data_IF_052768493334
#
_entry.id   IF_052768493334
#
_cell.length_a   1.000
_cell.length_b   1.000
_cell.length_c   1.000
_cell.angle_alpha   90.00
_cell.angle_beta   90.00
_cell.angle_gamma   90.00
#
_symmetry.space_group_name_H-M   'P 1'
#
loop_
_entity.id
_entity.type
_entity.pdbx_description
1 polymer ?
#
# COMPACT_ATOMS: atom_id res chain seq x y z
N UNK A 1 21.39 0.25 42.51
CA UNK A 1 21.51 0.50 40.41
C UNK A 1 20.86 -0.81 39.70
N UNK A 2 19.83 -0.83 38.78
CA UNK A 2 19.55 -1.66 38.10
C UNK A 2 20.42 -2.58 37.30
N UNK A 3 20.48 -3.60 37.45
CA UNK A 3 21.53 -4.80 37.28
C UNK A 3 20.85 -4.81 35.11
N UNK A 4 21.92 -4.20 34.05
CA UNK A 4 21.49 -4.76 33.13
C UNK A 4 21.88 -6.03 32.54
N UNK A 5 20.81 -6.70 32.51
CA UNK A 5 21.16 -8.72 32.65
C UNK A 5 20.71 -8.40 31.11
N UNK A 6 21.93 -9.12 30.14
CA UNK A 6 22.27 -9.16 29.22
C UNK A 6 22.54 -10.73 28.53
N UNK A 7 21.22 -11.25 27.64
CA UNK A 7 20.89 -11.93 27.41
C UNK A 7 21.36 -12.36 25.65
N UNK A 8 22.31 -12.92 25.50
CA UNK A 8 23.27 -12.86 24.36
C UNK A 8 23.40 -14.37 23.57
N UNK A 9 22.57 -14.55 22.96
CA UNK A 9 22.37 -15.69 22.44
C UNK A 9 23.47 -15.33 20.99
N UNK A 10 24.57 -16.48 21.17
CA UNK A 10 26.05 -16.20 20.14
C UNK A 10 25.55 -17.67 19.49
N UNK A 11 26.07 -17.70 17.96
CA UNK A 11 25.82 -18.78 17.45
C UNK A 11 27.33 -19.48 16.61
N UNK A 12 27.96 -20.16 16.74
CA UNK A 12 29.11 -20.86 16.27
C UNK A 12 29.21 -21.21 14.70
N UNK A 13 27.98 -21.13 13.94
CA UNK A 13 27.76 -21.37 12.53
C UNK A 13 25.95 -21.48 12.36
N UNK A 14 26.00 -20.79 11.38
CA UNK A 14 24.96 -21.12 10.50
C UNK A 14 24.53 -19.87 9.53
N UNK A 15 24.42 -20.14 8.48
CA UNK A 15 23.56 -19.11 7.37
C UNK A 15 22.27 -18.73 7.02
N UNK A 16 21.41 -19.07 8.26
CA UNK A 16 19.79 -18.92 8.40
C UNK A 16 19.71 -17.39 9.15
N UNK A 17 18.10 -17.21 8.41
CA UNK A 17 17.59 -16.19 8.61
C UNK A 17 16.86 -15.89 10.27
N UNK A 18 17.55 -16.28 11.54
CA UNK A 18 16.63 -16.03 12.78
C UNK A 18 16.84 -14.62 13.38
N UNK A 19 16.06 -14.87 14.66
CA UNK A 19 15.46 -13.61 15.05
C UNK A 19 15.28 -13.71 16.83
N UNK A 20 16.32 -13.04 17.79
CA UNK A 20 15.73 -13.18 18.53
C UNK A 20 15.02 -12.17 19.80
N UNK A 21 14.64 -12.16 21.04
CA UNK A 21 13.68 -11.32 21.69
C UNK A 21 13.47 -11.70 22.99
N UNK A 22 13.66 -10.77 24.01
CA UNK A 22 14.29 -10.50 25.29
C UNK A 22 12.77 -10.12 25.95
N UNK A 23 11.93 -10.66 26.32
CA UNK A 23 10.94 -9.91 27.51
C UNK A 23 10.58 -10.50 28.73
N UNK A 24 10.48 -9.83 29.16
CA UNK A 24 10.21 -10.37 30.62
C UNK A 24 10.84 -11.15 31.91
N UNK A 25 12.18 -11.47 31.36
CA UNK A 25 13.41 -12.50 31.63
C UNK A 25 13.17 -13.30 30.40
N UNK A 26 12.58 -13.64 30.10
CA UNK A 26 12.41 -14.34 29.03
C UNK A 26 12.67 -13.98 27.47
N UNK A 27 13.84 -15.09 27.04
CA UNK A 27 15.04 -14.81 26.21
C UNK A 27 14.08 -16.06 24.86
N UNK A 28 13.74 -15.74 23.75
CA UNK A 28 13.42 -16.48 22.52
C UNK A 28 13.99 -16.28 21.49
N UNK A 29 14.98 -17.41 20.66
CA UNK A 29 14.86 -17.47 19.35
C UNK A 29 14.00 -17.99 18.37
N UNK A 30 13.74 -17.22 17.40
CA UNK A 30 12.77 -17.54 16.37
C UNK A 30 13.91 -18.03 15.10
N UNK A 31 13.06 -19.44 14.20
CA UNK A 31 13.37 -19.58 12.93
C UNK A 31 12.16 -18.80 12.00
N UNK A 32 12.55 -18.21 11.19
CA UNK A 32 11.72 -17.43 9.99
C UNK A 32 11.43 -18.58 8.85
N UNK A 33 12.76 -19.63 9.03
CA UNK A 33 12.50 -21.00 8.42
C UNK A 33 13.09 -21.43 8.70
N UNK A 34 12.78 -22.93 8.81
CA UNK A 34 13.92 -23.99 9.23
C UNK A 34 13.92 -24.88 8.37
N UNK A 35 15.56 -25.02 8.15
CA UNK A 35 16.06 -26.25 7.04
C UNK A 35 17.04 -26.87 8.39
N UNK A 36 17.20 -28.08 7.06
CA UNK A 36 17.84 -29.32 7.77
C UNK A 36 19.93 -28.40 8.44
N UNK A 37 20.35 -27.50 7.59
CA UNK A 37 21.59 -26.67 7.87
C UNK A 37 21.32 -25.82 9.37
N UNK A 38 19.88 -25.61 9.82
CA UNK A 38 20.00 -25.40 11.14
C UNK A 38 19.47 -25.97 12.43
N UNK A 39 20.07 -27.42 11.80
CA UNK A 39 19.98 -28.62 12.73
C UNK A 39 21.58 -28.13 13.40
N UNK A 40 21.57 -28.35 15.11
CA UNK A 40 22.55 -27.90 16.18
C UNK A 40 22.69 -27.45 17.45
N UNK A 41 24.09 -27.46 18.09
CA UNK A 41 23.34 -27.03 19.48
C UNK A 41 24.02 -25.28 19.52
N UNK A 42 22.43 -25.37 20.40
CA UNK A 42 22.25 -23.86 20.46
C UNK A 42 22.67 -23.23 21.89
N UNK A 43 23.16 -22.23 22.23
CA UNK A 43 23.49 -22.33 23.76
C UNK A 43 22.76 -20.90 23.76
N UNK A 44 22.18 -20.83 25.00
CA UNK A 44 21.98 -19.22 25.77
C UNK A 44 22.11 -19.03 26.72
N UNK A 45 23.05 -18.10 26.31
CA UNK A 45 24.03 -16.95 27.51
C UNK A 45 23.30 -15.91 28.19
N UNK A 46 22.70 -15.91 29.47
CA UNK A 46 22.18 -14.42 30.16
C UNK A 46 23.91 -14.18 31.24
N UNK A 47 24.13 -12.81 31.37
CA UNK A 47 25.45 -12.41 31.58
C UNK A 47 24.53 -11.55 32.50
N UNK A 48 24.94 -11.00 33.57
CA UNK A 48 24.80 -9.81 34.57
C UNK A 48 26.36 -9.23 35.08
N UNK A 49 25.96 -8.19 35.86
CA UNK A 49 27.37 -7.32 36.25
C UNK A 49 27.82 -8.30 37.56
N UNK A 50 27.52 -9.39 37.75
CA UNK A 50 28.36 -10.76 38.98
C UNK A 50 28.65 -11.94 37.97
N UNK A 51 27.82 -12.26 37.23
CA UNK A 51 28.67 -13.98 36.25
C UNK A 51 27.73 -13.70 35.12
N UNK A 52 27.99 -14.97 34.56
CA UNK A 52 27.01 -15.64 33.70
C UNK A 52 26.39 -16.85 33.88
N UNK A 53 25.54 -17.24 33.36
CA UNK A 53 25.07 -18.63 33.30
C UNK A 53 24.37 -18.89 32.09
N UNK A 54 24.65 -19.81 31.26
CA UNK A 54 24.74 -20.62 29.90
C UNK A 54 23.46 -22.07 30.03
N UNK A 55 22.88 -22.35 29.46
CA UNK A 55 21.74 -23.62 28.94
C UNK A 55 22.22 -23.58 27.27
N UNK A 56 21.74 -25.30 27.04
CA UNK A 56 22.26 -25.74 25.70
C UNK A 56 21.06 -26.53 25.85
N UNK A 57 20.45 -26.48 24.04
CA UNK A 57 20.04 -27.17 23.71
C UNK A 57 20.42 -27.53 22.30
N UNK A 58 19.92 -29.21 22.13
CA UNK A 58 20.41 -29.58 20.70
C UNK A 58 19.42 -29.26 19.50
N UNK A 59 18.95 -28.80 18.76
CA UNK A 59 17.61 -28.44 17.44
C UNK A 59 18.09 -29.83 16.54
N UNK A 60 17.30 -31.11 16.56
CA UNK A 60 17.68 -31.74 15.22
C UNK A 60 16.43 -31.60 14.69
N UNK A 61 16.55 -31.24 12.86
CA UNK A 61 15.51 -30.92 12.45
C UNK A 61 14.95 -32.14 11.24
N UNK A 62 13.96 -32.73 11.51
CA UNK A 62 13.62 -33.91 11.47
C UNK A 62 13.36 -33.87 9.76
N UNK A 63 13.96 -34.07 8.33
CA UNK A 63 13.17 -34.08 7.32
C UNK A 63 11.97 -35.17 7.28
N UNK A 64 11.09 -35.19 6.62
CA UNK A 64 9.99 -35.77 6.41
C UNK A 64 10.16 -36.86 5.74
N UNK A 65 9.85 -38.40 6.77
CA UNK A 65 10.40 -39.84 5.94
C UNK A 65 9.16 -40.37 5.04
N UNK A 66 9.60 -40.14 3.54
CA UNK A 66 8.31 -40.28 2.65
C UNK A 66 8.65 -41.82 2.54
N UNK A 67 7.43 -42.77 2.34
CA UNK A 67 7.82 -44.22 2.38
C UNK A 67 7.56 -44.47 0.90
N UNK A 68 8.58 -45.30 0.37
CA UNK A 68 9.07 -45.76 -1.18
C UNK A 68 8.31 -46.99 -1.36
N UNK A 69 7.01 -46.91 -2.69
CA UNK A 69 6.64 -48.01 -3.46
C UNK A 69 6.43 -47.37 -4.73
N UNK A 70 6.72 -47.82 -6.11
CA UNK A 70 7.39 -48.58 -6.66
C UNK A 70 7.95 -48.58 -7.61
N UNK A 71 9.06 -49.24 -8.30
CA UNK A 71 9.43 -48.92 -10.10
C UNK A 71 8.65 -48.91 -11.29
N UNK A 72 8.44 -48.11 -12.08
CA UNK A 72 8.22 -48.31 -13.58
C UNK A 72 8.77 -46.72 -14.01
N UNK A 73 8.99 -47.19 -15.74
CA UNK A 73 10.17 -46.45 -16.06
C UNK A 73 9.30 -45.42 -17.35
N UNK A 74 8.60 -43.74 -16.32
CA UNK A 74 9.07 -42.65 -17.51
C UNK A 74 8.61 -41.77 -16.06
N UNK A 75 9.07 -40.47 -16.56
CA UNK A 75 8.89 -39.12 -15.72
C UNK A 75 7.58 -38.89 -14.57
N UNK A 76 7.82 -38.92 -13.74
CA UNK A 76 6.98 -38.34 -12.48
C UNK A 76 7.86 -37.46 -11.48
N UNK A 77 8.54 -36.56 -11.42
CA UNK A 77 9.38 -35.74 -10.19
C UNK A 77 8.44 -34.93 -9.77
N UNK A 78 7.34 -35.29 -8.95
CA UNK A 78 6.21 -34.62 -8.75
C UNK A 78 6.58 -34.36 -6.78
N UNK A 79 7.14 -33.71 -6.43
CA UNK A 79 7.34 -33.77 -5.01
C UNK A 79 7.52 -32.41 -3.85
N UNK A 80 6.21 -32.47 -3.40
CA UNK A 80 5.75 -31.31 -2.88
C UNK A 80 5.04 -29.87 -3.71
N UNK A 81 5.87 -29.48 -4.45
CA UNK A 81 5.76 -28.28 -5.04
C UNK A 81 4.29 -28.08 -5.65
N UNK A 82 3.59 -29.65 -6.43
CA UNK A 82 2.48 -29.40 -6.94
C UNK A 82 1.35 -29.40 -5.83
N UNK A 83 1.26 -29.05 -4.51
CA UNK A 83 0.15 -28.38 -3.17
C UNK A 83 0.55 -27.25 -3.29
N UNK A 84 1.68 -26.68 -3.62
CA UNK A 84 1.93 -25.17 -3.36
C UNK A 84 0.73 -23.88 -4.69
N UNK A 85 0.17 -23.13 -4.08
CA UNK A 85 -1.02 -22.58 -4.72
C UNK A 85 -0.19 -21.09 -4.75
N UNK A 86 -0.06 -21.02 -6.02
CA UNK A 86 0.75 -19.25 -6.06
C UNK A 86 0.06 -18.31 -5.52
N UNK A 87 0.03 -17.15 -5.08
CA UNK A 87 -0.43 -16.12 -4.32
C UNK A 87 -1.67 -15.78 -5.69
N UNK A 88 -2.72 -15.71 -5.03
CA UNK A 88 -3.86 -14.65 -6.28
C UNK A 88 -4.42 -13.33 -5.04
N UNK A 89 -4.87 -12.50 -5.62
CA UNK A 89 -5.71 -11.43 -4.74
C UNK A 89 -7.07 -11.51 -4.87
N UNK A 90 -7.95 -12.44 -4.01
CA UNK A 90 -9.11 -12.64 -3.83
C UNK A 90 -9.76 -11.15 -3.77
N UNK A 91 -8.80 -10.32 -3.34
CA UNK A 91 -9.48 -8.90 -3.61
C UNK A 91 -8.80 -7.75 -3.66
N UNK A 92 -8.71 -7.08 -4.79
CA UNK A 92 -7.48 -5.96 -5.22
C UNK A 92 -7.66 -4.80 -4.71
N UNK A 93 -6.93 -4.31 -5.10
CA UNK A 93 -6.90 -2.59 -4.73
C UNK A 93 -7.93 -1.83 -5.42
N UNK A 94 -8.61 -0.39 -4.97
CA UNK A 94 -9.36 0.52 -5.59
C UNK A 94 -8.81 1.50 -5.67
N UNK A 95 -9.07 2.26 -6.75
CA UNK A 95 -8.77 3.96 -6.68
C UNK A 95 -9.42 4.16 -5.92
N UNK A 96 -8.76 5.12 -5.22
CA UNK A 96 -9.02 5.99 -3.31
C UNK A 96 -8.54 7.41 -4.05
N UNK A 97 -9.65 8.37 -3.04
CA UNK A 97 -9.80 9.60 -3.34
C UNK A 97 -8.98 9.95 -1.87
N UNK A 98 -7.56 10.56 -2.00
CA UNK A 98 -7.12 11.37 -0.60
C UNK A 98 -7.84 12.70 -0.03
N UNK A 99 -7.70 12.81 1.32
CA UNK A 99 -7.68 14.51 1.11
C UNK A 99 -6.19 14.76 2.12
N UNK A 100 -5.86 15.95 1.73
CA UNK A 100 -4.59 16.72 2.15
C UNK A 100 -4.89 16.85 3.92
N UNK A 101 -3.66 15.91 4.56
CA UNK A 101 -3.21 16.27 5.61
C UNK A 101 -3.66 14.94 6.54
N UNK A 102 -5.56 14.47 5.96
CA UNK A 102 -5.50 13.12 6.49
C UNK A 102 -4.91 11.76 6.49
N UNK A 103 -5.60 10.68 6.94
CA UNK A 103 -5.04 9.85 6.42
C UNK A 103 -5.39 8.86 5.89
N UNK A 104 -5.42 7.62 5.26
CA UNK A 104 -5.75 6.40 4.08
C UNK A 104 -5.72 5.10 4.38
N UNK A 105 -5.82 4.35 4.13
CA UNK A 105 -5.69 3.01 4.08
C UNK A 105 -6.45 2.13 2.73
N UNK A 106 -5.28 1.75 2.23
CA UNK A 106 -5.06 0.65 0.73
C UNK A 106 -5.26 -0.76 1.55
N UNK A 107 -6.10 -1.22 1.44
CA UNK A 107 -6.32 -2.58 1.44
C UNK A 107 -6.41 -4.02 0.48
N UNK A 108 -5.78 -4.78 0.25
CA UNK A 108 -6.18 -5.41 -0.52
C UNK A 108 -5.88 -7.41 0.04
N UNK A 109 -6.65 -8.11 -0.32
CA UNK A 109 -6.58 -9.55 0.03
C UNK A 109 -6.36 -10.68 -0.35
N UNK A 110 -5.19 -11.24 -0.40
CA UNK A 110 -4.25 -12.55 -1.14
C UNK A 110 -4.76 -14.01 -0.31
N UNK A 111 -5.04 -14.63 -1.29
CA UNK A 111 -5.31 -16.19 -0.95
C UNK A 111 -3.90 -17.27 -1.80
N UNK A 112 -3.59 -18.04 -1.31
CA UNK A 112 -2.26 -19.05 -1.75
C UNK A 112 -1.80 -19.87 -0.63
N UNK A 113 -0.61 -20.59 -0.67
CA UNK A 113 0.38 -21.04 0.32
C UNK A 113 1.53 -20.61 0.84
N UNK A 114 1.01 -20.29 2.72
CA UNK A 114 1.89 -19.85 3.24
C UNK A 114 3.55 -20.38 3.24
N UNK A 115 4.43 -19.41 3.60
CA UNK A 115 4.53 -18.24 4.04
C UNK A 115 4.27 -17.70 2.71
N UNK A 116 3.68 -16.40 2.85
CA UNK A 116 3.41 -15.60 1.67
C UNK A 116 4.33 -14.39 2.28
N UNK A 117 5.35 -13.80 0.82
CA UNK A 117 5.75 -11.58 1.42
C UNK A 117 5.29 -11.18 0.49
N UNK A 118 4.89 -9.52 1.55
CA UNK A 118 4.23 -8.77 0.94
C UNK A 118 5.23 -7.67 0.42
N UNK A 119 5.13 -6.93 -0.36
CA UNK A 119 5.92 -5.69 -0.19
C UNK A 119 4.78 -4.97 -1.43
N UNK A 120 5.27 -3.75 -1.16
CA UNK A 120 4.66 -2.40 -1.40
C UNK A 120 5.47 -0.91 -2.16
N UNK A 121 4.81 -0.26 -3.76
CA UNK A 121 5.43 0.42 -4.20
C UNK A 121 4.90 1.13 -4.65
N UNK A 122 4.79 3.03 -4.41
CA UNK A 122 4.60 3.88 -5.26
C UNK A 122 5.52 4.07 -6.60
N UNK A 123 4.50 3.88 -7.88
CA UNK A 123 4.89 4.34 -9.07
C UNK A 123 6.27 3.58 -9.21
N UNK A 124 6.37 2.49 -8.67
CA UNK A 124 8.00 1.17 -8.96
C UNK A 124 8.87 1.54 -7.62
N UNK A 125 8.59 2.37 -7.16
CA UNK A 125 9.62 2.58 -5.82
C UNK A 125 9.46 1.68 -4.58
N UNK A 126 9.85 1.13 -4.10
CA UNK A 126 9.87 0.31 -3.01
C UNK A 126 9.58 1.27 -1.98
N UNK A 127 8.13 0.84 -0.74
CA UNK A 127 7.47 1.43 0.40
C UNK A 127 7.87 0.82 1.31
N UNK A 128 8.98 1.29 2.25
CA UNK A 128 9.31 0.67 3.72
C UNK A 128 8.10 1.32 4.66
N UNK A 129 8.32 0.52 5.97
CA UNK A 129 7.38 1.09 6.86
C UNK A 129 8.15 2.35 7.89
N UNK A 130 7.62 2.87 8.16
CA UNK A 130 8.16 4.23 9.04
C UNK A 130 6.80 4.93 9.71
N UNK A 131 7.36 6.23 9.95
CA UNK A 131 5.96 7.76 10.26
C UNK A 131 4.76 7.71 9.07
N UNK A 132 5.18 7.45 7.91
CA UNK A 132 4.22 8.03 6.74
C UNK A 132 3.59 7.00 6.33
N UNK A 133 4.27 5.85 6.66
CA UNK A 133 3.61 4.40 5.76
C UNK A 133 3.73 3.36 6.74
N UNK A 134 2.25 2.75 7.22
CA UNK A 134 2.04 1.65 8.14
C UNK A 134 1.78 0.81 7.63
N UNK A 135 3.03 -0.31 7.25
CA UNK A 135 2.13 -1.82 6.67
C UNK A 135 2.36 -2.89 7.41
N UNK A 136 1.10 -4.16 7.01
CA UNK A 136 0.32 -5.02 7.81
C UNK A 136 0.12 -6.31 6.83
N UNK A 137 0.56 -7.38 7.92
CA UNK A 137 -0.29 -8.62 6.54
C UNK A 137 -0.33 -9.78 8.14
N UNK A 138 -1.96 -9.61 8.17
CA UNK A 138 -2.67 -10.73 9.11
C UNK A 138 -3.59 -11.09 8.36
N UNK A 139 -3.85 -12.46 8.78
CA UNK A 139 -5.19 -13.05 8.25
C UNK A 139 -5.27 -13.07 6.60
N UNK A 140 -4.29 -12.68 5.99
CA UNK A 140 -4.04 -13.02 4.47
C UNK A 140 -4.40 -11.49 3.90
N UNK A 141 -5.09 -10.64 4.81
CA UNK A 141 -4.89 -9.19 4.53
C UNK A 141 -3.91 -8.36 4.49
N UNK A 142 -3.55 -7.89 3.38
CA UNK A 142 -2.64 -6.60 3.09
C UNK A 142 -2.82 -5.44 3.22
N UNK A 143 -2.45 -4.66 4.23
CA UNK A 143 -2.68 -3.07 4.28
C UNK A 143 -1.51 -2.29 4.62
N UNK A 144 -1.78 -1.00 3.51
CA UNK A 144 -0.60 0.18 3.76
C UNK A 144 -1.51 1.16 4.39
N UNK A 145 -1.82 1.56 5.36
CA UNK A 145 -1.78 3.07 5.96
C UNK A 145 -0.73 4.30 5.48
N UNK A 146 -1.48 5.15 5.42
CA UNK A 146 -0.84 6.77 4.64
C UNK A 146 -1.24 7.53 6.05
N UNK A 147 -0.43 8.05 6.34
CA UNK A 147 -0.25 9.32 7.48
C UNK A 147 0.06 10.27 6.95
N UNK A 148 -0.76 11.62 6.93
CA UNK A 148 -0.85 12.93 6.74
C UNK A 148 -0.64 12.94 5.22
N UNK A 149 -1.60 12.91 4.64
CA UNK A 149 -1.38 12.62 3.01
C UNK A 149 -0.61 14.14 2.65
N UNK A 150 -0.32 14.60 1.82
CA UNK A 150 0.72 15.73 0.97
C UNK A 150 0.16 14.81 -0.66
N UNK A 151 0.69 16.06 -1.32
CA UNK A 151 0.67 16.19 -3.10
C UNK A 151 1.32 14.89 -3.45
N UNK A 152 2.68 14.76 -2.95
CA UNK A 152 3.45 13.50 -3.56
C UNK A 152 2.83 12.23 -2.89
N UNK A 153 2.11 11.88 -2.04
CA UNK A 153 1.50 10.50 -2.31
C UNK A 153 0.32 10.63 -3.42
N UNK A 154 0.42 11.48 -4.71
CA UNK A 154 -0.63 11.52 -5.62
C UNK A 154 0.28 10.30 -6.50
N UNK A 155 -0.14 8.67 -6.81
CA UNK A 155 0.51 8.27 -7.68
C UNK A 155 0.07 6.55 -7.35
N UNK A 156 0.46 5.48 -8.32
CA UNK A 156 0.15 4.24 -8.98
C UNK A 156 0.81 2.93 -7.23
N UNK A 157 -0.22 2.55 -6.59
CA UNK A 157 0.41 1.96 -5.56
C UNK A 157 -0.15 0.41 -6.40
N UNK A 158 0.84 -0.10 -5.68
CA UNK A 158 1.36 -1.75 -6.26
C UNK A 158 1.22 -2.60 -4.95
N UNK A 159 0.73 -3.43 -4.55
CA UNK A 159 0.77 -4.75 -3.67
C UNK A 159 1.38 -5.80 -4.50
N UNK A 160 2.33 -6.47 -3.75
CA UNK A 160 2.90 -7.61 -4.80
C UNK A 160 3.01 -8.66 -3.43
N UNK A 161 2.74 -9.66 -3.76
CA UNK A 161 2.16 -11.09 -3.27
C UNK A 161 3.34 -12.15 -3.51
N UNK A 162 4.16 -12.60 -3.00
CA UNK A 162 5.12 -13.42 -3.16
C UNK A 162 5.39 -14.66 -2.57
N UNK A 163 5.38 -16.33 -2.82
CA UNK A 163 5.60 -17.13 -2.07
C UNK A 163 6.70 -18.49 -2.91
N UNK A 164 6.71 -19.59 -2.96
CA UNK A 164 7.80 -20.23 -3.26
C UNK A 164 6.90 -20.48 -4.82
N UNK A 165 5.79 -21.09 -4.73
CA UNK A 165 5.34 -21.24 -6.43
C UNK A 165 4.66 -20.09 -6.96
N UNK A 166 5.65 -19.01 -7.13
CA UNK A 166 4.76 -17.79 -7.54
C UNK A 166 4.97 -16.75 -7.23
N UNK A 167 4.21 -15.44 -7.28
CA UNK A 167 3.74 -14.06 -7.16
C UNK A 167 2.49 -13.34 -7.94
N UNK A 168 1.79 -12.83 -7.41
CA UNK A 168 0.66 -12.14 -7.94
C UNK A 168 0.78 -10.76 -7.79
N UNK A 169 0.37 -9.59 -8.29
CA UNK A 169 0.45 -8.25 -7.91
C UNK A 169 -0.98 -7.60 -8.49
N UNK A 170 -1.57 -6.47 -7.57
CA UNK A 170 -2.28 -5.58 -7.95
C UNK A 170 -1.85 -4.14 -7.67
N UNK A 171 -2.35 -3.42 -8.64
CA UNK A 171 -2.52 -1.66 -8.09
C UNK A 171 -3.56 -0.71 -8.51
N UNK A 172 -3.30 0.01 -7.49
CA UNK A 172 -5.09 0.84 -7.49
C UNK A 172 -4.19 2.25 -7.60
N UNK A 173 -4.56 3.38 -8.47
CA UNK A 173 -4.33 4.55 -8.18
C UNK A 173 -4.85 5.80 -7.01
N UNK A 174 -3.58 6.11 -6.38
CA UNK A 174 -4.10 7.16 -5.16
C UNK A 174 -4.39 8.71 -5.36
N UNK A 175 -5.29 9.15 -5.43
CA UNK A 175 -5.74 10.86 -5.65
C UNK A 175 -5.56 11.84 -4.23
N UNK A 176 -4.97 12.31 -4.20
CA UNK A 176 -4.68 13.77 -3.04
C UNK A 176 -5.55 14.92 -3.53
N UNK A 177 -6.62 15.30 -3.24
CA UNK A 177 -7.11 16.53 -3.16
C UNK A 177 -7.16 17.31 -1.99
N UNK A 178 -7.21 18.39 -2.03
CA UNK A 178 -6.92 19.60 -1.64
C UNK A 178 -8.67 19.81 -0.88
N UNK A 179 -8.68 19.90 0.60
CA UNK A 179 -9.71 20.59 1.27
C UNK A 179 -10.14 21.66 0.58
N UNK A 180 -10.96 22.08 -0.37
CA UNK A 180 -11.39 23.19 -0.43
C UNK A 180 -12.59 23.31 0.51
N UNK A 181 -12.19 24.33 1.88
CA UNK A 181 -12.96 24.75 2.67
C UNK A 181 -13.54 25.58 1.39
N UNK A 182 -15.26 26.01 1.28
CA UNK A 182 -16.06 26.18 1.25
C UNK A 182 -16.00 27.96 2.42
N UNK A 183 -14.85 28.84 1.96
CA UNK A 183 -15.07 29.54 2.98
C UNK A 183 -16.20 30.51 2.43
N UNK A 184 -17.26 30.92 2.69
CA UNK A 184 -18.42 31.19 1.46
C UNK A 184 -18.23 32.35 0.48
N UNK A 185 -18.06 32.11 -0.70
CA UNK A 185 -18.34 32.34 -1.94
C UNK A 185 -18.72 33.69 -1.91
N UNK A 186 -17.97 35.10 -1.87
CA UNK A 186 -18.55 35.96 -1.13
C UNK A 186 -19.76 36.44 -2.30
N UNK A 187 -20.90 36.55 -1.86
CA UNK A 187 -22.40 36.16 -2.62
C UNK A 187 -22.03 37.54 -3.78
N UNK A 188 -22.03 37.29 -5.17
CA UNK A 188 -21.62 38.47 -5.52
C UNK A 188 -23.50 38.88 -6.03
N UNK A 189 -22.84 40.01 -5.17
CA UNK A 189 -24.38 41.22 -5.00
C UNK A 189 -23.61 41.91 -6.87
N UNK A 190 -24.26 41.42 -7.75
CA UNK A 190 -24.28 41.94 -8.72
C UNK A 190 -25.89 42.48 -8.95
N UNK A 191 -25.61 43.74 -8.28
CA UNK A 191 -26.37 44.91 -8.60
C UNK A 191 -26.52 45.06 -9.73
N UNK A 192 -27.65 44.34 -10.50
CA UNK A 192 -28.01 44.80 -11.84
C UNK A 192 -28.74 46.92 -11.41
N UNK A 193 -28.21 47.57 -11.48
CA UNK A 193 -28.77 48.73 -11.81
C UNK A 193 -30.18 48.47 -12.55
N UNK A 194 -31.62 48.78 -11.76
CA UNK A 194 -32.92 48.72 -11.79
C UNK A 194 -32.72 49.82 -13.11
N UNK A 195 -32.40 49.44 -14.21
CA UNK A 195 -32.61 50.44 -15.41
C UNK A 195 -34.25 50.76 -15.81
N UNK A 196 -34.59 51.94 -15.31
CA UNK A 196 -35.83 52.65 -15.65
C UNK A 196 -36.76 51.60 -16.65
N UNK A 197 -38.32 51.38 -16.17
CA UNK A 197 -38.88 50.77 -17.37
C UNK A 197 -39.56 51.80 -18.34
N UNK A 198 -38.72 51.90 -19.43
CA UNK A 198 -38.97 52.69 -20.72
C UNK A 198 -40.38 51.78 -21.66
N UNK A 199 -41.28 52.65 -21.65
CA UNK A 199 -42.59 52.56 -22.04
C UNK A 199 -43.20 51.21 -22.60
N UNK A 200 -44.52 51.38 -22.63
CA UNK A 200 -45.51 50.49 -22.93
C UNK A 200 -45.66 50.65 -24.53
N UNK A 201 -45.28 49.71 -25.29
CA UNK A 201 -45.81 49.70 -26.90
C UNK A 201 -47.05 49.68 -27.07
N UNK A 202 -47.64 50.21 -27.50
CA UNK A 202 -49.24 49.85 -28.73
C UNK A 202 -48.49 49.72 -29.64
N UNK A 203 -49.13 48.28 -30.50
CA UNK A 203 -48.97 47.78 -31.92
C UNK A 203 -49.33 49.07 -32.52
N UNK A 204 -48.51 49.12 -33.98
CA UNK A 204 -48.50 48.78 -35.30
C UNK A 204 -47.91 49.29 -36.63
N UNK A 205 -48.14 48.01 -37.21
CA UNK A 205 -47.66 48.74 -38.84
C UNK A 205 -46.31 49.36 -39.06
N UNK A 206 -45.02 48.52 -40.02
CA UNK A 206 -44.45 49.19 -40.82
C UNK A 206 -44.17 47.80 -41.91
N UNK A 207 -44.30 48.41 -43.40
CA UNK A 207 -44.60 47.38 -44.47
C UNK A 207 -43.16 47.08 -45.21
N UNK A 208 -43.26 45.64 -45.79
CA UNK A 208 -42.37 45.56 -46.63
C UNK A 208 -40.96 44.96 -46.02
N UNK A 209 -39.92 44.20 -46.90
CA UNK A 209 -39.67 43.26 -48.10
C UNK A 209 -38.35 42.70 -48.08
N UNK A 210 -38.25 41.75 -48.69
CA UNK A 210 -37.10 40.52 -48.74
C UNK A 210 -36.48 40.25 -47.26
N UNK A 211 -35.59 39.18 -47.42
CA UNK A 211 -35.50 38.02 -48.24
C UNK A 211 -34.35 36.92 -47.42
N UNK A 212 -34.56 35.94 -48.41
CA UNK A 212 -33.27 34.65 -48.53
C UNK A 212 -32.67 35.06 -47.43
N UNK A 213 -32.18 33.51 -46.69
CA UNK A 213 -30.42 33.67 -46.05
C UNK A 213 -30.18 32.71 -44.97
N UNK A 214 -29.97 31.34 -45.12
CA UNK A 214 -28.94 30.59 -44.42
C UNK A 214 -28.46 30.78 -43.54
N UNK A 215 -27.62 29.38 -42.60
CA UNK A 215 -26.35 29.44 -42.12
C UNK A 215 -26.46 30.00 -40.44
N UNK A 216 -25.96 28.60 -39.83
CA UNK A 216 -25.84 29.07 -38.54
C UNK A 216 -24.31 30.22 -37.86
N UNK A 217 -23.85 30.11 -36.34
CA UNK A 217 -22.90 30.92 -36.30
C UNK A 217 -22.64 29.94 -34.74
N UNK A 218 -21.73 29.36 -34.62
CA UNK A 218 -21.33 28.85 -33.17
C UNK A 218 -20.46 29.81 -32.43
N UNK A 219 -20.35 30.11 -30.92
CA UNK A 219 -19.01 30.29 -30.63
C UNK A 219 -18.49 29.37 -29.50
N UNK A 220 -17.22 29.08 -29.71
CA UNK A 220 -15.95 29.41 -28.98
C UNK A 220 -14.95 30.08 -29.50
N UNK A 221 -14.58 31.12 -29.02
CA UNK A 221 -12.98 30.93 -28.45
C UNK A 221 -13.14 31.37 -26.81
N UNK A 222 -12.81 30.79 -25.81
CA UNK A 222 -10.87 30.54 -25.16
C UNK A 222 -10.60 32.44 -25.12
N UNK A 223 -10.54 32.26 -23.35
CA UNK A 223 -9.47 32.79 -22.89
C UNK A 223 -8.34 34.59 -23.60
N UNK A 224 -9.37 35.38 -22.93
CA UNK A 224 -9.24 36.22 -22.82
C UNK A 224 -8.13 36.97 -21.54
N UNK A 225 -6.26 36.92 -21.43
CA UNK A 225 -5.55 37.60 -21.05
C UNK A 225 -5.43 38.97 -20.90
N UNK A 226 -6.35 39.35 -20.02
CA UNK A 226 -7.12 41.42 -19.25
C UNK A 226 -5.58 41.66 -18.60
N UNK A 227 -4.98 42.34 -19.31
CA UNK A 227 -3.85 43.36 -18.68
C UNK A 227 -4.74 44.38 -18.37
N UNK A 228 -3.62 44.48 -16.95
CA UNK A 228 -4.41 46.15 -16.35
C UNK A 228 -3.35 45.83 -15.24
N UNK A 229 -2.58 47.22 -14.86
CA UNK A 229 -2.70 48.55 -15.63
C UNK A 229 -3.02 49.36 -14.08
N UNK A 230 -2.07 50.07 -13.65
CA UNK A 230 -1.84 51.04 -12.65
C UNK A 230 -1.55 50.63 -11.30
N UNK A 231 -1.12 50.76 -10.72
CA UNK A 231 -0.53 52.26 -10.44
C UNK A 231 1.25 52.47 -10.41
#
# INVERSE_FOLDING_TARGET
>A
MLSKTSLTISLSNCFSFFRTSLLYNVATLIFNRVASSDSGEYICKAENSVGTASTKALLTVQEPKQKPQHLSSCSSSLSYLDRLVPPSFSRKLKETNGVLGSSVLLECKVSGTAPISVSWFQDGNEIVSGEKHEISFLDNVCALKLNALDVTDTGSYTCVAANVAGSDECSAFLTVQGQWKDTAMPSTKFFFPLLFLFSGFPWFLFHGLFGLGFFPMVPWPQWGLCLCGHK
#
